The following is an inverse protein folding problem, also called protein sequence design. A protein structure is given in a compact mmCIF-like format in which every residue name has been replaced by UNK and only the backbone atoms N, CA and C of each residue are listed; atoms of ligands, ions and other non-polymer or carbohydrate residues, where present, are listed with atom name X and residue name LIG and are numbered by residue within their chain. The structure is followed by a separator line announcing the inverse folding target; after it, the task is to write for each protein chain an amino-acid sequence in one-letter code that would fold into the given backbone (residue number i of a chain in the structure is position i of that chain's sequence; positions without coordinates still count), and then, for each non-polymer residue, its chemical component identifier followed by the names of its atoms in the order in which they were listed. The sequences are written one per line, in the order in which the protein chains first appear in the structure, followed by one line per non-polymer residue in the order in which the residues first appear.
data_IF_325425003921
#
_entry.id   IF_325425003921
#
_cell.length_a   1.000
_cell.length_b   1.000
_cell.length_c   1.000
_cell.angle_alpha   90.00
_cell.angle_beta   90.00
_cell.angle_gamma   90.00
#
_symmetry.space_group_name_H-M   'P 1'
#
loop_
_entity.id
_entity.type
_entity.pdbx_description
1 polymer ?
#
# COMPACT_ATOMS: atom_id res chain seq x y z
N UNK A 1 -14.31 31.31 -1.54
CA UNK A 1 -15.21 29.98 -1.80
C UNK A 1 -14.11 29.35 -3.33
N UNK A 2 -14.20 28.52 -3.76
CA UNK A 2 -12.97 27.86 -5.09
C UNK A 2 -14.27 28.36 -6.41
N UNK A 3 -13.39 28.91 -7.35
CA UNK A 3 -14.48 29.60 -8.01
C UNK A 3 -14.24 28.21 -9.44
N UNK A 4 -15.06 27.34 -9.76
CA UNK A 4 -14.71 26.24 -10.28
C UNK A 4 -14.56 26.58 -11.48
N UNK A 5 -15.27 27.70 -12.41
CA UNK A 5 -15.19 27.70 -13.81
C UNK A 5 -14.03 28.02 -14.33
N UNK A 6 -13.11 28.39 -13.39
CA UNK A 6 -11.52 28.92 -13.86
C UNK A 6 -10.62 27.50 -14.19
N UNK A 7 -11.19 26.49 -13.91
CA UNK A 7 -10.85 24.76 -13.76
C UNK A 7 -10.51 24.14 -14.99
N UNK A 8 -9.45 23.53 -15.46
CA UNK A 8 -9.58 23.23 -16.58
C UNK A 8 -10.57 21.74 -16.69
N UNK A 9 -11.24 21.24 -17.83
CA UNK A 9 -12.43 19.99 -17.39
C UNK A 9 -11.96 18.95 -19.12
N UNK A 10 -12.39 18.28 -18.74
CA UNK A 10 -12.17 17.17 -17.45
C UNK A 10 -10.92 17.32 -16.47
N UNK A 11 -11.40 17.36 -15.49
CA UNK A 11 -10.35 17.09 -14.57
C UNK A 11 -10.20 16.71 -13.28
N UNK A 12 -9.67 15.85 -12.23
CA UNK A 12 -9.69 16.00 -10.97
C UNK A 12 -9.59 17.12 -9.87
N UNK A 13 -10.29 17.53 -9.34
CA UNK A 13 -10.26 18.14 -8.31
C UNK A 13 -10.24 17.67 -6.90
N UNK A 14 -9.30 18.28 -5.88
CA UNK A 14 -8.78 17.74 -4.39
C UNK A 14 -9.10 18.79 -3.40
N UNK A 15 -9.79 19.06 -2.59
CA UNK A 15 -10.39 19.70 -1.34
C UNK A 15 -9.30 19.54 -0.50
N UNK A 16 -8.20 20.08 -0.30
CA UNK A 16 -7.84 19.75 0.68
C UNK A 16 -7.81 19.89 1.95
N UNK A 17 -8.73 21.12 2.37
CA UNK A 17 -9.23 21.04 3.85
C UNK A 17 -10.01 19.85 4.07
N UNK A 18 -10.60 19.41 3.28
CA UNK A 18 -11.44 17.86 3.68
C UNK A 18 -10.43 16.94 3.63
N UNK A 19 -9.58 16.87 2.85
CA UNK A 19 -8.73 15.54 2.88
C UNK A 19 -7.65 15.97 4.37
N UNK A 20 -7.40 17.19 4.63
CA UNK A 20 -6.69 16.99 6.01
C UNK A 20 -7.40 16.87 7.48
N UNK A 21 -8.85 17.13 6.92
CA UNK A 21 -9.49 17.02 8.26
C UNK A 21 -9.98 15.23 8.05
N UNK A 22 -9.56 14.13 6.87
CA UNK A 22 -9.92 12.74 7.24
C UNK A 22 -8.21 12.27 7.41
N UNK A 23 -7.43 13.14 7.01
CA UNK A 23 -5.66 12.10 7.60
C UNK A 23 -5.74 13.06 9.22
N UNK A 24 -6.29 14.00 9.62
CA UNK A 24 -6.46 13.96 11.74
C UNK A 24 -7.17 13.22 12.11
N UNK A 25 -8.41 12.76 11.21
CA UNK A 25 -8.63 11.69 12.21
C UNK A 25 -8.22 10.53 12.12
N UNK A 26 -7.78 9.82 10.84
CA UNK A 26 -6.87 9.01 10.86
C UNK A 26 -5.75 8.86 11.52
N UNK A 27 -5.10 9.64 11.70
CA UNK A 27 -4.13 9.94 13.31
C UNK A 27 -4.64 10.00 14.37
N UNK A 28 -5.64 10.53 14.67
CA UNK A 28 -6.29 10.56 15.84
C UNK A 28 -6.61 9.01 16.78
N UNK A 29 -6.71 8.17 15.48
CA UNK A 29 -7.15 7.04 15.78
C UNK A 29 -4.93 5.85 15.98
N UNK A 30 -4.61 6.50 15.07
CA UNK A 30 -3.08 6.24 15.15
C UNK A 30 -2.82 5.96 16.50
N UNK A 31 -3.00 7.11 16.98
CA UNK A 31 -2.08 7.53 18.32
C UNK A 31 -3.23 6.90 19.24
N UNK A 32 -4.65 6.51 19.58
CA UNK A 32 -5.47 6.02 20.18
C UNK A 32 -5.12 4.38 20.88
N UNK A 33 -4.92 3.85 19.59
CA UNK A 33 -4.64 2.49 19.15
C UNK A 33 -3.26 2.14 19.27
N UNK A 34 -2.59 3.05 19.34
CA UNK A 34 -0.64 2.68 19.16
C UNK A 34 -0.38 2.16 18.04
N UNK A 35 -1.24 2.16 16.97
CA UNK A 35 -1.05 1.64 15.45
C UNK A 35 -0.47 2.39 14.51
N UNK A 36 0.10 1.87 13.66
CA UNK A 36 0.74 2.76 12.24
C UNK A 36 -0.11 2.61 11.19
N UNK A 37 -0.53 3.48 10.47
CA UNK A 37 -1.58 3.30 9.73
C UNK A 37 -0.67 3.76 8.38
N UNK A 38 -0.90 2.76 6.91
CA UNK A 38 0.03 3.30 6.07
C UNK A 38 -0.82 3.80 4.60
N UNK A 39 -0.39 4.38 3.54
CA UNK A 39 -1.23 4.43 2.49
C UNK A 39 -1.54 3.61 1.15
N UNK A 40 -2.95 2.78 1.03
CA UNK A 40 -3.37 2.39 -0.28
C UNK A 40 -2.86 2.78 -1.28
N UNK A 41 -1.74 2.91 -2.16
CA UNK A 41 -1.19 3.39 -3.35
C UNK A 41 -2.67 3.38 -4.03
N UNK A 42 -2.82 2.18 -4.88
CA UNK A 42 -4.08 1.36 -5.33
C UNK A 42 -5.35 2.04 -5.33
N UNK A 43 -5.99 2.78 -3.76
CA UNK A 43 -6.75 3.91 -3.67
C UNK A 43 -6.52 5.03 -3.76
N UNK A 44 -5.00 5.54 -3.15
CA UNK A 44 -4.85 7.22 -3.54
C UNK A 44 -3.37 7.56 -4.10
N UNK A 45 -3.34 7.53 -5.37
CA UNK A 45 -2.18 8.02 -6.18
C UNK A 45 -1.68 9.15 -6.59
N UNK A 46 -2.79 10.03 -5.84
CA UNK A 46 -2.41 11.54 -6.59
C UNK A 46 -0.88 12.19 -5.45
N UNK A 47 0.22 11.95 -6.39
CA UNK A 47 1.27 12.35 -5.92
C UNK A 47 1.46 13.59 -5.58
N UNK A 48 0.78 14.62 -6.39
CA UNK A 48 0.86 15.96 -5.68
C UNK A 48 0.05 16.31 -4.42
N UNK A 49 -0.48 15.69 -3.66
CA UNK A 49 -1.25 15.64 -2.37
C UNK A 49 0.00 14.93 -1.15
N UNK A 50 0.84 14.03 -1.90
CA UNK A 50 1.83 13.38 -1.17
C UNK A 50 2.73 14.22 0.18
N UNK A 51 2.82 15.66 -0.15
CA UNK A 51 3.45 16.32 0.93
C UNK A 51 2.75 16.76 1.93
N UNK A 52 1.27 16.54 2.19
CA UNK A 52 0.31 17.23 3.27
C UNK A 52 -0.16 15.68 3.66
N UNK A 53 -0.11 14.53 2.64
CA UNK A 53 -0.49 12.97 3.59
C UNK A 53 0.74 12.78 4.53
N UNK A 54 2.15 12.65 4.36
CA UNK A 54 2.93 12.20 4.77
C UNK A 54 3.16 12.88 5.84
N UNK A 55 2.71 13.88 6.37
CA UNK A 55 3.00 14.63 7.79
C UNK A 55 1.89 13.65 8.78
N UNK A 56 1.29 12.92 8.08
CA UNK A 56 0.47 11.97 9.42
C UNK A 56 0.44 10.63 8.63
N UNK A 57 0.85 10.10 7.92
CA UNK A 57 1.31 8.99 7.41
C UNK A 57 2.30 8.29 7.54
N UNK A 58 3.00 7.19 8.27
CA UNK A 58 4.15 6.77 7.83
C UNK A 58 4.96 6.12 6.62
N UNK A 59 3.86 5.81 5.32
CA UNK A 59 4.49 4.99 4.75
C UNK A 59 3.34 4.52 3.78
N UNK A 60 3.26 3.91 2.68
CA UNK A 60 2.55 3.39 1.63
C UNK A 60 2.20 1.81 1.60
N UNK A 61 2.01 1.45 1.27
CA UNK A 61 1.38 -0.57 0.25
C UNK A 61 1.25 -0.15 -1.45
N UNK A 62 2.56 -0.72 -1.40
CA UNK A 62 2.74 -0.86 -2.83
C UNK A 62 1.95 -2.32 -3.57
N UNK A 63 1.49 -2.40 -4.70
CA UNK A 63 1.44 -3.96 -5.20
C UNK A 63 1.83 -4.43 -6.69
N UNK A 64 2.59 -3.60 -7.12
CA UNK A 64 3.76 -3.47 -8.24
C UNK A 64 4.82 -2.86 -8.41
N UNK A 65 5.78 -2.57 -9.48
CA UNK A 65 6.68 -2.10 -9.36
C UNK A 65 6.45 -0.79 -9.19
N UNK A 66 6.16 0.04 -10.24
CA UNK A 66 5.46 1.29 -9.95
C UNK A 66 4.76 2.20 -8.88
N UNK A 67 3.92 1.14 -8.73
CA UNK A 67 3.65 1.56 -7.19
C UNK A 67 4.53 1.68 -6.05
N UNK A 68 5.65 0.84 -6.07
CA UNK A 68 6.59 0.66 -4.76
C UNK A 68 7.81 2.10 -5.39
N UNK A 69 8.19 2.29 -7.17
CA UNK A 69 8.45 3.66 -7.30
C UNK A 69 8.19 4.52 -6.77
N UNK A 70 6.70 4.92 -6.81
CA UNK A 70 6.02 6.31 -6.92
C UNK A 70 6.04 6.59 -5.53
N UNK A 71 5.71 5.23 -4.19
CA UNK A 71 5.99 5.20 -2.88
C UNK A 71 7.44 5.77 -2.43
N UNK A 72 8.20 5.17 -2.73
CA UNK A 72 9.88 5.69 -2.65
C UNK A 72 10.18 6.87 -3.04
N UNK A 73 9.79 7.19 -4.10
CA UNK A 73 10.22 8.67 -4.48
C UNK A 73 9.68 9.78 -3.99
N UNK A 74 8.04 9.32 -4.28
CA UNK A 74 6.92 10.92 -3.91
C UNK A 74 6.55 10.46 -2.29
N UNK A 75 6.72 9.79 -2.14
CA UNK A 75 6.09 9.19 -0.17
C UNK A 75 7.39 9.52 0.91
N UNK A 76 8.12 8.36 0.67
CA UNK A 76 9.34 8.01 1.18
C UNK A 76 8.69 7.33 2.51
N UNK A 77 9.06 7.01 3.25
CA UNK A 77 9.01 6.68 4.63
C UNK A 77 9.13 5.05 4.65
N UNK A 78 8.25 4.63 5.46
CA UNK A 78 7.62 2.96 5.40
C UNK A 78 7.23 2.60 3.30
N UNK A 79 7.91 1.31 3.51
CA UNK A 79 7.54 0.70 1.81
C UNK A 79 6.98 -0.35 2.57
N UNK A 80 5.55 -1.15 2.16
CA UNK A 80 4.99 -1.98 2.55
C UNK A 80 4.59 -3.28 1.12
N UNK A 81 5.71 -3.77 0.91
CA UNK A 81 4.79 -4.13 -0.66
C UNK A 81 4.56 -5.56 -0.39
N UNK A 82 3.24 -6.21 -1.34
CA UNK A 82 2.75 -7.25 -1.20
C UNK A 82 2.14 -7.15 -3.06
N UNK A 83 2.89 -8.52 -3.37
CA UNK A 83 1.90 -8.99 -4.60
C UNK A 83 1.56 -10.50 -4.47
N UNK A 84 0.78 -10.93 -5.26
CA UNK A 84 0.21 -12.02 -5.25
C UNK A 84 1.27 -13.10 -5.87
N UNK A 85 1.97 -12.53 -7.01
CA UNK A 85 3.47 -13.14 -8.04
C UNK A 85 4.45 -12.19 -7.89
N UNK A 86 5.35 -12.42 -7.40
CA UNK A 86 7.08 -11.16 -7.66
C UNK A 86 7.48 -12.15 -9.04
N UNK A 87 7.64 -11.26 -9.66
CA UNK A 87 8.30 -11.89 -11.13
C UNK A 87 9.92 -11.95 -10.58
N UNK A 88 10.63 -12.93 -10.99
CA UNK A 88 12.05 -13.05 -10.63
C UNK A 88 13.17 -11.81 -11.80
N UNK A 89 12.68 -11.28 -12.98
CA UNK A 89 12.99 -10.18 -13.30
C UNK A 89 13.07 -8.29 -12.58
N UNK A 90 11.78 -8.92 -12.02
CA UNK A 90 11.29 -7.65 -11.28
C UNK A 90 11.97 -7.48 -9.75
N UNK A 91 11.38 -8.28 -8.90
CA UNK A 91 12.30 -8.50 -7.37
C UNK A 91 13.35 -7.88 -7.34
N UNK A 92 14.43 -8.04 -7.74
CA UNK A 92 16.38 -7.05 -7.39
C UNK A 92 15.19 -5.68 -7.36
N UNK A 93 14.56 -5.30 -8.49
CA UNK A 93 14.13 -3.99 -8.44
C UNK A 93 13.21 -3.08 -7.13
N UNK A 94 12.29 -4.08 -6.76
CA UNK A 94 11.14 -4.33 -6.28
C UNK A 94 11.57 -4.23 -4.47
N UNK A 95 13.03 -5.11 -4.31
CA UNK A 95 13.71 -5.13 -2.82
C UNK A 95 14.46 -3.80 -2.95
N UNK A 96 14.96 -3.17 -3.39
CA UNK A 96 15.55 -1.73 -3.64
C UNK A 96 14.12 -0.47 -3.14
N UNK A 97 13.34 -0.47 -3.50
CA UNK A 97 12.15 0.19 -2.95
C UNK A 97 11.57 -0.24 -1.43
N UNK A 98 11.86 -1.21 -1.25
CA UNK A 98 10.81 -1.82 0.14
C UNK A 98 11.45 -1.93 0.86
N UNK A 99 10.79 -1.88 2.24
CA UNK A 99 11.11 -1.99 3.50
C UNK A 99 10.48 -3.04 4.21
N UNK A 100 9.49 -3.44 3.63
CA UNK A 100 8.59 -4.88 3.94
C UNK A 100 8.29 -5.20 2.89
N UNK A 101 8.32 -6.89 2.91
CA UNK A 101 7.67 -7.37 1.40
C UNK A 101 6.95 -8.54 2.40
N UNK A 102 5.49 -8.64 2.21
CA UNK A 102 4.69 -10.11 2.33
C UNK A 102 4.67 -10.94 0.97
N UNK A 103 4.81 -12.46 1.52
CA UNK A 103 5.35 -13.41 0.39
C UNK A 103 3.53 -14.08 0.44
N UNK A 104 3.31 -14.39 -0.81
CA UNK A 104 1.98 -15.09 -0.70
C UNK A 104 1.76 -16.55 -0.93
N UNK A 105 2.79 -16.64 -1.09
CA UNK A 105 2.57 -18.49 -0.91
C UNK A 105 4.56 -19.06 -0.59
N UNK A 106 4.11 -20.71 0.38
CA UNK A 106 5.62 -20.98 0.38
C UNK A 106 6.44 -20.72 -0.16
N UNK A 107 5.98 -20.92 -1.83
CA UNK A 107 7.11 -21.02 -2.80
C UNK A 107 8.07 -19.83 -2.74
N UNK A 108 7.12 -19.07 -2.75
CA UNK A 108 8.01 -17.21 -3.26
C UNK A 108 8.66 -16.83 -2.37
N UNK A 109 7.90 -17.27 -1.07
CA UNK A 109 9.27 -17.22 0.57
C UNK A 109 10.28 -18.05 0.23
N UNK A 110 10.25 -19.75 -0.12
CA UNK A 110 11.47 -20.05 -0.44
C UNK A 110 12.59 -19.59 -1.48
N UNK A 111 12.22 -18.93 -2.67
CA UNK A 111 12.97 -18.51 -3.55
C UNK A 111 13.37 -17.18 -3.51
N UNK A 112 12.51 -16.36 -2.55
CA UNK A 112 13.15 -15.03 -2.38
C UNK A 112 13.61 -14.28 -0.81
N UNK A 113 13.49 -15.51 0.04
CA UNK A 113 13.53 -15.02 1.26
C UNK A 113 15.27 -14.36 1.71
N UNK A 114 16.20 -15.45 1.30
CA UNK A 114 17.68 -14.98 1.35
C UNK A 114 17.79 -13.62 0.65
N UNK A 115 17.17 -13.11 -0.64
CA UNK A 115 17.56 -11.42 -0.55
C UNK A 115 17.20 -10.72 0.01
N UNK A 116 15.52 -11.20 0.48
CA UNK A 116 14.76 -10.50 1.52
C UNK A 116 15.55 -9.88 2.75
N UNK A 117 16.21 -11.18 3.88
CA UNK A 117 16.65 -11.19 4.79
C UNK A 117 17.77 -10.38 4.36
N UNK A 118 18.93 -10.73 3.18
CA UNK A 118 20.29 -9.95 3.02
C UNK A 118 20.15 -8.17 3.20
N UNK A 119 19.15 -7.85 2.39
CA UNK A 119 18.55 -6.71 2.12
C UNK A 119 18.09 -5.44 3.41
N UNK A 120 18.03 -6.63 4.79
CA UNK A 120 17.50 -5.99 5.70
C UNK A 120 16.22 -5.76 5.54
N UNK A 121 15.43 -6.41 4.76
CA UNK A 121 13.77 -6.04 4.88
C UNK A 121 12.74 -7.25 5.18
N UNK A 122 11.89 -5.87 6.24
CA UNK A 122 11.31 -7.03 6.84
C UNK A 122 10.24 -8.11 6.46
N UNK A 123 11.10 -9.54 6.18
CA UNK A 123 9.51 -10.18 5.28
C UNK A 123 8.14 -10.88 6.38
N UNK A 124 7.44 -11.07 5.35
CA UNK A 124 5.80 -11.25 6.06
C UNK A 124 5.48 -12.27 4.99
N UNK A 125 4.65 -13.31 5.89
CA UNK A 125 3.55 -14.07 4.92
C UNK A 125 2.06 -13.51 4.92
N UNK A 126 1.68 -13.58 3.89
CA UNK A 126 0.17 -13.54 3.60
C UNK A 126 -0.58 -14.46 4.08
N UNK A 127 -1.42 -14.64 5.34
CA UNK A 127 -2.24 -15.34 6.12
C UNK A 127 -3.62 -15.24 5.36
N UNK A 128 -4.17 -16.66 4.40
CA UNK A 128 -5.83 -16.18 4.10
C UNK A 128 -6.82 -16.82 5.26
N UNK A 129 -7.25 -16.35 6.19
CA UNK A 129 -8.26 -16.51 7.07
C UNK A 129 -9.19 -17.62 7.37
N UNK A 130 -9.43 -17.50 5.97
CA UNK A 130 -10.56 -18.58 5.57
C UNK A 130 -12.33 -17.89 5.79
N UNK A 131 -11.78 -16.25 6.22
CA UNK A 131 -13.06 -15.96 6.70
C UNK A 131 -13.46 -14.67 5.91
N UNK A 132 -14.58 -14.01 5.44
CA UNK A 132 -14.65 -12.54 5.10
C UNK A 132 -16.16 -11.99 5.41
N UNK A 133 -15.75 -11.54 5.93
CA UNK A 133 -17.42 -10.29 6.19
C UNK A 133 -18.01 -9.50 5.04
N UNK A 134 -17.26 -9.86 3.86
CA UNK A 134 -17.36 -8.98 3.03
C UNK A 134 -18.75 -9.40 2.16
N UNK A 135 -19.80 -9.03 1.39
CA UNK A 135 -20.80 -9.30 1.02
C UNK A 135 -20.67 -9.38 0.00
N UNK A 136 -19.88 -8.46 -0.72
CA UNK A 136 -20.04 -8.60 -2.72
C UNK A 136 -18.68 -10.10 -2.93
N UNK A 137 -18.81 -11.02 -3.29
CA UNK A 137 -17.50 -11.68 -3.44
C UNK A 137 -16.65 -11.23 -4.62
N UNK A 138 -17.32 -10.47 -5.56
CA UNK A 138 -15.61 -10.12 -6.62
C UNK A 138 -14.38 -9.34 -5.33
N UNK A 139 -15.13 -8.70 -4.55
CA UNK A 139 -14.05 -8.21 -3.25
C UNK A 139 -13.54 -9.39 -2.08
N UNK A 140 -14.23 -10.21 -2.11
CA UNK A 140 -13.67 -11.32 -0.96
C UNK A 140 -12.66 -11.50 -1.16
N UNK A 141 -11.42 -11.59 -0.59
CA UNK A 141 -10.17 -12.17 -0.43
C UNK A 141 -9.89 -13.37 0.01
N UNK A 142 -11.00 -13.69 0.80
CA UNK A 142 -10.74 -15.25 1.76
C UNK A 142 -11.90 -16.03 1.13
N UNK A 143 -12.65 -15.75 -0.58
CA UNK A 143 -13.27 -17.03 -0.96
C UNK A 143 -12.50 -18.41 -0.29
N UNK A 144 -13.39 -19.78 -1.20
CA UNK A 144 -13.19 -20.63 -1.23
C UNK A 144 -12.05 -21.16 -3.19
N UNK A 145 -12.24 -20.23 -3.44
CA UNK A 145 -11.36 -20.03 -5.07
C UNK A 145 -10.03 -18.94 -5.03
N UNK A 146 -10.12 -17.91 -4.25
CA UNK A 146 -9.24 -17.12 -3.75
C UNK A 146 -7.42 -17.39 -3.80
N UNK A 147 -6.80 -16.42 -4.74
CA UNK A 147 -5.21 -16.80 -5.08
C UNK A 147 -4.73 -16.04 -3.55
N UNK A 148 -5.24 -15.41 -2.77
CA UNK A 148 -4.75 -14.38 -1.87
C UNK A 148 -4.47 -15.38 -0.29
N UNK A 149 -3.02 -15.29 -0.25
CA UNK A 149 -2.46 -15.71 0.75
C UNK A 149 -2.23 -17.57 1.08
N UNK A 150 -2.10 -17.96 2.05
CA UNK A 150 -1.78 -19.13 2.73
C UNK A 150 -2.83 -19.81 3.31
N UNK A 151 -2.71 -20.55 3.58
CA UNK A 151 -3.71 -21.83 4.18
C UNK A 151 -3.09 -22.51 5.31
#
# INVERSE_FOLDING_TARGET
MTDYSKIPSPCYVLESEKLIQNLELIDSVQKRAGITIILALKGFAMFSAFPIVKKYLQGTTASSLFEARLGREEFGGELHLYSPVYQDNEFQELIKEATHISFNSLRQWQQFKEQTIFAQISPGLRINPEYSPVEQEIYNPSSPLSRLGIR
#
